data_IF_382210058630
#
_entry.id   IF_382210058630
#
_cell.length_a   1.000
_cell.length_b   1.000
_cell.length_c   1.000
_cell.angle_alpha   90.00
_cell.angle_beta   90.00
_cell.angle_gamma   90.00
#
_symmetry.space_group_name_H-M   'P 1'
#
loop_
_entity.id
_entity.type
_entity.pdbx_description
1 polymer ?
#
# COMPACT_ATOMS: atom_id res chain seq x y z
N UNK A 1 6.72 3.13 0.52
CA UNK A 1 5.87 1.64 0.52
C UNK A 1 5.18 1.19 1.88
N UNK A 2 5.34 2.18 3.00
CA UNK A 2 4.13 1.80 4.36
C UNK A 2 2.81 3.03 4.22
N UNK A 3 3.37 3.93 3.66
CA UNK A 3 2.57 5.28 3.49
C UNK A 3 1.20 4.53 2.76
N UNK A 4 1.62 4.64 1.31
CA UNK A 4 1.02 3.48 0.14
C UNK A 4 0.10 2.13 0.60
N UNK A 5 0.53 1.41 1.50
CA UNK A 5 0.07 0.79 2.44
C UNK A 5 -1.10 0.96 2.66
N UNK A 6 -1.06 1.73 4.02
CA UNK A 6 -1.36 2.08 5.01
C UNK A 6 -2.94 3.27 4.40
N UNK A 7 -2.78 3.73 3.66
CA UNK A 7 -3.75 4.57 2.41
C UNK A 7 -4.84 3.94 2.01
N UNK A 8 -4.01 2.49 1.39
CA UNK A 8 -5.19 1.15 1.21
C UNK A 8 -5.60 1.05 1.64
N UNK A 9 -5.76 0.74 3.00
CA UNK A 9 -6.01 0.33 4.06
C UNK A 9 -6.91 1.10 4.75
N UNK A 10 -6.39 2.29 4.96
CA UNK A 10 -7.42 3.26 4.81
C UNK A 10 -8.90 3.31 4.99
N UNK A 11 -9.02 3.01 3.04
CA UNK A 11 -9.66 3.45 2.01
C UNK A 11 -10.80 2.31 2.11
N UNK A 12 -10.08 1.03 2.75
CA UNK A 12 -10.60 0.30 3.11
C UNK A 12 -11.80 0.04 4.64
N UNK A 13 -11.07 0.82 5.47
CA UNK A 13 -11.02 0.65 6.64
C UNK A 13 -10.94 -0.43 6.93
N UNK A 14 -9.76 -1.45 6.70
CA UNK A 14 -9.54 -2.72 7.19
C UNK A 14 -7.92 -2.99 7.09
N UNK A 15 -7.79 -4.12 7.92
CA UNK A 15 -8.30 -5.19 8.83
C UNK A 15 -8.76 -3.82 9.81
N UNK A 16 -9.54 -4.29 11.11
CA UNK A 16 -9.81 -3.29 12.26
C UNK A 16 -8.93 -4.28 13.08
N UNK A 17 -8.37 -5.85 13.06
CA UNK A 17 -7.59 -6.43 13.48
C UNK A 17 -6.67 -7.14 12.78
N UNK A 18 -5.07 -7.09 12.86
CA UNK A 18 -4.55 -7.61 11.47
C UNK A 18 -4.28 -9.42 12.64
N UNK A 19 -3.41 -10.30 11.63
CA UNK A 19 -3.35 -11.43 11.88
C UNK A 19 -2.16 -11.64 12.28
N UNK A 20 -1.56 -12.38 13.66
CA UNK A 20 -0.43 -12.83 13.33
C UNK A 20 0.88 -11.98 14.04
N UNK A 21 1.89 -12.09 14.24
CA UNK A 21 3.25 -10.76 14.69
C UNK A 21 4.16 -11.08 13.89
N UNK A 22 5.01 -10.06 13.29
CA UNK A 22 6.13 -10.19 12.95
C UNK A 22 7.27 -9.39 13.41
N UNK A 23 8.62 -9.43 13.23
CA UNK A 23 9.74 -9.18 13.36
C UNK A 23 10.56 -9.55 12.77
N UNK A 24 12.11 -8.30 12.58
CA UNK A 24 13.11 -8.08 12.10
C UNK A 24 14.25 -7.46 12.81
N UNK A 25 15.60 -7.67 12.49
CA UNK A 25 16.61 -6.94 12.87
C UNK A 25 16.88 -6.11 11.69
N UNK A 26 16.62 -4.62 12.42
CA UNK A 26 17.11 -3.62 11.28
C UNK A 26 19.25 -3.18 11.45
N UNK A 27 19.76 -2.99 10.73
CA UNK A 27 21.01 -2.57 11.20
C UNK A 27 21.32 -1.73 11.80
N UNK A 28 20.52 -0.75 12.08
CA UNK A 28 21.48 0.75 12.63
C UNK A 28 20.37 0.60 13.79
N UNK A 29 18.78 0.60 13.99
CA UNK A 29 17.95 0.90 14.66
C UNK A 29 17.68 -0.85 15.65
N UNK A 30 18.34 -1.63 15.28
CA UNK A 30 17.88 -3.10 16.14
C UNK A 30 16.83 -3.52 16.21
N UNK A 31 15.85 -4.76 17.06
CA UNK A 31 14.80 -5.22 16.73
C UNK A 31 13.57 -4.43 16.28
N UNK A 32 12.84 -4.42 15.33
CA UNK A 32 12.08 -3.73 15.13
C UNK A 32 10.74 -5.45 15.26
N UNK A 33 9.57 -4.88 15.70
CA UNK A 33 8.14 -5.81 16.30
C UNK A 33 6.75 -5.59 15.97
N UNK A 34 5.87 -5.98 15.60
CA UNK A 34 5.05 -5.66 15.31
C UNK A 34 3.85 -7.12 15.81
N UNK A 35 3.02 -6.76 16.79
CA UNK A 35 1.62 -8.17 17.10
C UNK A 35 0.64 -7.17 16.28
N UNK A 36 0.44 -7.81 14.94
CA UNK A 36 -0.70 -7.27 14.62
C UNK A 36 -2.60 -7.47 14.66
N UNK A 37 -2.09 -8.95 15.45
CA UNK A 37 -3.40 -9.76 15.78
C UNK A 37 -3.79 -9.24 17.00
N UNK A 38 -2.95 -8.17 17.93
CA UNK A 38 -3.39 -7.56 19.45
C UNK A 38 -3.27 -6.27 19.11
N UNK A 39 -3.46 -5.61 17.79
CA UNK A 39 -3.49 -4.43 17.35
C UNK A 39 -5.12 -4.37 16.74
N UNK A 40 -6.01 -3.02 17.39
CA UNK A 40 -6.89 -2.97 16.80
C UNK A 40 -6.34 -1.22 16.17
N UNK A 41 -7.31 -0.89 14.63
CA UNK A 41 -6.78 -0.15 13.76
C UNK A 41 -7.88 0.66 13.60
N UNK A 42 -8.08 1.57 15.09
CA UNK A 42 -9.26 2.59 14.83
C UNK A 42 -9.13 3.84 13.83
N UNK A 43 -9.89 3.35 12.45
CA UNK A 43 -9.85 4.02 11.29
C UNK A 43 -10.52 5.38 11.32
N UNK A 44 -11.38 5.40 12.13
CA UNK A 44 -12.26 7.02 12.53
C UNK A 44 -10.89 8.07 13.54
N UNK A 45 -10.32 7.66 13.98
CA UNK A 45 -9.23 8.21 14.73
C UNK A 45 -8.17 8.62 14.16
N UNK A 46 -7.94 8.18 12.38
CA UNK A 46 -7.06 8.53 11.48
C UNK A 46 -7.45 9.78 11.10
N UNK A 47 -6.35 11.18 11.18
CA UNK A 47 -6.76 12.09 10.53
C UNK A 47 -5.86 12.07 9.28
N UNK A 48 -6.77 12.57 8.62
CA UNK A 48 -6.18 12.89 7.03
C UNK A 48 -4.75 13.72 6.88
N UNK A 49 -4.74 14.69 7.50
CA UNK A 49 -4.10 16.41 7.88
C UNK A 49 -2.89 16.24 9.08
N UNK A 50 -2.80 15.27 10.05
CA UNK A 50 -2.02 15.47 10.85
C UNK A 50 -1.57 14.13 11.40
N UNK A 51 -0.53 13.93 12.19
CA UNK A 51 -0.55 12.52 12.65
C UNK A 51 -1.20 12.28 13.92
N UNK A 52 -1.89 11.02 14.27
CA UNK A 52 -2.87 11.06 15.60
C UNK A 52 -1.51 9.49 15.83
N UNK A 53 -2.20 9.21 16.96
CA UNK A 53 -1.14 7.86 17.43
C UNK A 53 -1.81 6.17 16.80
N UNK A 54 -2.99 6.42 16.26
CA UNK A 54 -3.47 5.43 15.78
C UNK A 54 -3.13 5.32 13.80
N UNK A 55 -3.17 6.34 13.43
CA UNK A 55 -2.50 6.44 12.42
C UNK A 55 -0.49 5.89 12.04
N UNK A 56 0.22 6.37 13.45
CA UNK A 56 1.58 6.28 13.91
C UNK A 56 1.62 5.02 14.10
N UNK A 57 0.96 4.38 14.55
CA UNK A 57 0.98 2.39 14.71
C UNK A 57 0.56 2.15 13.30
N UNK A 58 -0.28 2.12 12.83
CA UNK A 58 -0.48 1.65 11.34
C UNK A 58 0.26 1.66 10.43
N UNK A 59 1.32 3.07 10.49
CA UNK A 59 2.23 3.77 9.44
C UNK A 59 3.34 2.45 10.24
N UNK A 60 3.71 2.34 11.28
CA UNK A 60 4.71 1.65 12.24
C UNK A 60 4.81 -0.06 11.69
N UNK A 61 3.62 -0.35 11.88
CA UNK A 61 2.83 -2.10 11.25
C UNK A 61 2.92 -2.50 10.14
N UNK A 62 3.13 -1.40 9.13
CA UNK A 62 3.01 -1.66 8.06
C UNK A 62 4.72 -1.36 7.65
N UNK A 63 5.14 -0.87 8.44
CA UNK A 63 7.30 -0.53 7.66
C UNK A 63 7.31 -1.59 8.53
N UNK A 64 7.30 -2.80 9.73
CA UNK A 64 7.37 -3.53 9.94
C UNK A 64 7.30 -4.88 9.66
N UNK A 65 5.83 -4.78 8.71
CA UNK A 65 5.64 -6.14 8.12
C UNK A 65 5.99 -6.16 6.61
N UNK A 66 6.87 -5.42 6.36
CA UNK A 66 7.95 -5.04 5.19
C UNK A 66 8.99 -5.98 5.35
N UNK A 67 9.86 -5.30 6.36
CA UNK A 67 11.07 -5.38 6.81
C UNK A 67 11.91 -4.60 6.37
N UNK A 68 11.24 -2.99 6.77
CA UNK A 68 11.57 -1.94 6.34
C UNK A 68 13.26 -1.22 6.39
N UNK A 69 13.54 -0.87 5.35
CA UNK A 69 15.21 -0.33 5.67
C UNK A 69 14.76 1.22 5.71
N UNK A 70 15.09 1.59 6.97
CA UNK A 70 14.88 3.27 8.13
C UNK A 70 16.28 3.69 6.83
N UNK A 71 15.85 4.80 6.93
CA UNK A 71 16.93 5.91 6.50
C UNK A 71 16.32 7.13 6.86
N UNK A 72 17.42 7.63 6.55
CA UNK A 72 17.10 9.31 7.23
C UNK A 72 16.71 10.08 5.95
N UNK A 73 16.85 9.68 4.83
CA UNK A 73 17.06 10.28 3.75
C UNK A 73 15.81 9.37 2.80
N UNK A 74 15.27 8.35 3.26
CA UNK A 74 14.19 7.86 2.96
C UNK A 74 14.16 6.27 3.59
N UNK A 75 12.98 5.82 3.15
CA UNK A 75 12.90 4.27 3.59
C UNK A 75 12.49 3.64 2.88
N UNK A 76 12.97 2.21 2.61
CA UNK A 76 12.55 1.47 0.84
C UNK A 76 12.22 -0.12 1.69
N UNK A 77 11.30 -0.43 0.68
CA UNK A 77 11.16 -2.19 1.30
C UNK A 77 10.83 -2.39 -0.50
N UNK A 78 10.13 -3.66 -1.24
CA UNK A 78 10.11 -4.51 -2.10
C UNK A 78 8.82 -4.45 -1.83
N UNK A 79 8.13 -3.76 -3.02
CA UNK A 79 6.65 -4.10 -3.27
C UNK A 79 6.02 -5.78 -3.07
N UNK A 80 6.79 -6.60 -3.50
CA UNK A 80 6.20 -7.52 -3.11
C UNK A 80 6.19 -8.20 -1.92
N UNK A 81 6.64 -8.06 -0.63
CA UNK A 81 6.85 -7.86 0.28
C UNK A 81 5.65 -7.19 1.07
N UNK A 82 5.25 -6.08 0.48
CA UNK A 82 3.61 -5.27 0.90
C UNK A 82 2.86 -6.14 0.18
N UNK A 83 2.86 -6.44 -0.92
CA UNK A 83 1.68 -7.83 -1.28
C UNK A 83 1.49 -9.01 -0.51
N UNK A 84 2.76 -9.35 0.06
CA UNK A 84 2.68 -10.49 0.65
C UNK A 84 2.47 -10.47 2.53
N UNK A 85 2.62 -8.84 2.83
CA UNK A 85 2.08 -8.47 4.01
C UNK A 85 0.60 -7.90 3.95
N UNK A 86 -0.15 -7.48 3.03
CA UNK A 86 -1.28 -7.18 2.66
C UNK A 86 -1.99 -8.38 3.17
N UNK A 87 -1.99 -9.75 2.51
CA UNK A 87 -2.21 -10.98 2.85
C UNK A 87 -1.91 -11.50 3.84
N UNK A 88 -0.85 -11.66 4.56
CA UNK A 88 -0.72 -12.49 5.04
C UNK A 88 -0.60 -12.00 7.10
N UNK A 89 -0.70 -10.56 6.98
CA UNK A 89 -1.02 -9.82 7.96
C UNK A 89 -1.98 -8.86 8.04
N UNK A 90 -2.54 -8.23 7.47
CA UNK A 90 -3.91 -7.91 7.33
C UNK A 90 -4.54 -7.98 6.21
N UNK A 91 -5.07 -9.30 6.44
CA UNK A 91 -5.92 -10.04 6.00
C UNK A 91 -7.13 -9.72 4.47
N UNK A 92 -5.96 -9.59 3.74
CA UNK A 92 -6.83 -8.85 2.14
C UNK A 92 -6.29 -10.16 1.60
N UNK A 93 -7.35 -10.28 0.31
CA UNK A 93 -7.63 -11.14 -0.17
C UNK A 93 -6.06 -11.98 -0.75
N UNK A 94 -6.09 -13.23 -1.21
CA UNK A 94 -5.11 -14.01 -1.75
C UNK A 94 -4.74 -13.56 -3.16
N UNK A 95 -5.98 -12.87 -4.09
CA UNK A 95 -6.00 -12.29 -5.38
C UNK A 95 -5.45 -10.94 -5.71
N UNK A 96 -4.52 -10.19 -4.93
CA UNK A 96 -4.02 -8.92 -4.67
C UNK A 96 -2.70 -9.89 -5.85
N UNK A 97 -2.11 -9.29 -6.95
CA UNK A 97 -1.08 -9.67 -7.92
C UNK A 97 -0.45 -8.41 -8.10
N UNK A 98 1.38 -8.82 -8.11
CA UNK A 98 2.16 -7.52 -8.91
C UNK A 98 2.23 -7.84 -10.62
N UNK A 99 2.14 -6.69 -11.11
CA UNK A 99 1.91 -6.30 -12.31
C UNK A 99 3.28 -5.31 -12.94
N UNK A 100 4.24 -5.41 -13.54
CA UNK A 100 5.10 -4.77 -14.08
C UNK A 100 4.70 -3.83 -15.64
N UNK A 101 4.23 -2.49 -16.00
CA UNK A 101 4.12 -1.91 -16.89
C UNK A 101 4.91 -2.72 -18.37
N UNK A 102 6.05 -3.10 -17.94
CA UNK A 102 7.36 -3.67 -18.79
C UNK A 102 6.50 -5.09 -19.82
N UNK A 103 5.39 -5.65 -18.83
CA UNK A 103 4.91 -6.63 -19.58
C UNK A 103 4.03 -6.69 -20.35
N UNK A 104 3.51 -5.40 -20.36
CA UNK A 104 2.11 -4.90 -21.08
C UNK A 104 2.48 -4.10 -22.21
N UNK A 105 1.62 -3.76 -23.16
CA UNK A 105 1.53 -2.54 -24.06
C UNK A 105 1.01 -1.66 -23.61
N UNK A 106 1.43 -0.42 -23.45
CA UNK A 106 0.77 0.65 -22.86
C UNK A 106 -0.29 0.79 -22.83
N UNK A 107 -1.70 0.14 -24.12
CA UNK A 107 -2.87 0.71 -24.20
C UNK A 107 -3.91 -0.54 -23.14
N UNK A 108 -3.02 -1.83 -22.72
CA UNK A 108 -3.38 -3.34 -21.95
C UNK A 108 -3.16 -2.33 -20.36
N UNK A 109 -1.96 -2.20 -20.13
CA UNK A 109 -1.20 -1.70 -19.07
C UNK A 109 -2.71 -0.64 -18.24
N UNK A 110 -2.79 0.54 -19.01
CA UNK A 110 -3.98 1.67 -18.70
C UNK A 110 -5.30 0.78 -18.68
N UNK A 111 -5.88 0.10 -19.64
CA UNK A 111 -6.99 -0.49 -18.88
C UNK A 111 -6.65 -1.11 -17.99
N UNK A 112 -5.94 -2.18 -17.84
CA UNK A 112 -6.05 -3.04 -16.34
C UNK A 112 -6.26 -2.00 -15.10
N UNK A 113 -5.39 -1.10 -14.88
CA UNK A 113 -5.08 -0.05 -14.03
C UNK A 113 -6.76 1.01 -14.31
N UNK A 114 -7.15 0.83 -15.09
CA UNK A 114 -8.80 1.94 -15.50
C UNK A 114 -9.95 0.80 -14.68
N UNK A 115 -9.93 -0.49 -14.99
CA UNK A 115 -10.57 -1.66 -14.77
C UNK A 115 -10.74 -1.79 -13.27
N UNK A 116 -9.70 -1.91 -12.31
CA UNK A 116 -9.28 -1.95 -11.31
C UNK A 116 -10.22 -0.37 -10.01
N UNK A 117 -9.79 0.40 -11.32
CA UNK A 117 -10.92 1.50 -10.61
C UNK A 117 -12.18 1.87 -10.87
N UNK A 118 -12.45 1.14 -12.05
CA UNK A 118 -14.05 1.11 -11.97
C UNK A 118 -14.59 0.15 -10.77
N UNK A 119 -13.48 -0.82 -10.71
CA UNK A 119 -14.06 -1.67 -9.55
C UNK A 119 -14.09 -1.03 -8.09
N UNK A 120 -13.66 0.27 -8.17
CA UNK A 120 -13.46 0.89 -6.89
C UNK A 120 -12.41 0.13 -5.81
N UNK A 121 -11.45 -0.24 -6.67
CA UNK A 121 -9.80 -0.52 -6.01
C UNK A 121 -8.83 0.33 -6.37
N UNK A 122 -8.47 1.45 -5.33
CA UNK A 122 -6.98 2.07 -5.41
C UNK A 122 -6.34 1.06 -5.05
N UNK A 123 -5.16 1.64 -5.88
CA UNK A 123 -4.33 0.76 -6.31
C UNK A 123 -2.76 1.51 -5.13
N UNK A 124 -2.02 0.15 -4.96
CA UNK A 124 -0.72 0.46 -4.73
C UNK A 124 0.06 0.21 -5.60
N UNK A 125 1.01 1.49 -6.12
CA UNK A 125 1.82 1.81 -7.42
C UNK A 125 3.25 2.05 -6.91
N UNK A 126 3.96 1.47 -7.79
CA UNK A 126 5.43 2.00 -7.84
C UNK A 126 6.06 2.59 -8.81
N UNK A 127 7.14 3.11 -9.05
CA UNK A 127 7.91 3.56 -10.16
C UNK A 127 9.46 4.29 -9.68
N UNK A 128 10.37 4.47 -10.36
CA UNK A 128 11.78 4.95 -10.53
C UNK A 128 11.87 6.07 -11.03
N UNK A 129 12.97 6.64 -10.64
CA UNK A 129 13.24 8.15 -11.23
C UNK A 129 15.29 7.48 -11.80
N UNK A 130 15.81 8.37 -11.47
CA UNK A 130 17.06 8.85 -11.88
C UNK A 130 17.77 8.20 -10.81
N UNK A 131 17.53 9.17 -9.46
CA UNK A 131 17.45 8.84 -7.87
C UNK A 131 17.48 7.89 -7.13
N UNK A 132 16.18 7.11 -7.19
CA UNK A 132 15.09 5.91 -6.84
C UNK A 132 14.15 5.50 -6.65
N UNK A 133 13.49 4.62 -6.18
CA UNK A 133 12.50 4.50 -6.43
C UNK A 133 11.10 4.83 -5.43
N UNK A 134 10.20 5.22 -5.53
CA UNK A 134 8.80 5.66 -4.87
C UNK A 134 7.75 5.15 -5.07
N UNK A 135 6.81 4.69 -4.06
CA UNK A 135 5.49 3.83 -3.80
C UNK A 135 4.91 4.53 -3.67
N UNK A 136 3.20 4.76 -4.23
CA UNK A 136 1.94 5.95 -3.90
C UNK A 136 0.97 5.09 -4.17
N UNK A 137 0.02 5.86 -4.57
CA UNK A 137 -1.81 5.75 -4.73
C UNK A 137 -1.56 5.70 -5.96
N UNK A 138 -2.38 4.88 -7.07
CA UNK A 138 -3.62 5.52 -7.82
C UNK A 138 -4.97 5.24 -7.42
N UNK A 139 -5.17 6.09 -7.05
CA UNK A 139 -7.01 6.21 -6.59
C UNK A 139 -8.06 6.86 -7.69
N UNK A 140 -7.98 6.95 -8.96
CA UNK A 140 -8.57 8.37 -10.05
C UNK A 140 -8.42 7.96 -11.29
N UNK A 141 -9.06 8.15 -12.41
CA UNK A 141 -8.81 8.77 -13.37
C UNK A 141 -9.81 9.30 -14.33
N UNK A 142 -9.28 10.34 -15.33
CA UNK A 142 -9.86 11.08 -15.93
C UNK A 142 -9.34 10.72 -17.42
N UNK A 143 -10.12 10.02 -18.22
CA UNK A 143 -9.60 10.40 -19.55
C UNK A 143 -8.03 9.18 -19.78
N UNK A 144 -7.27 9.55 -19.94
CA UNK A 144 -5.92 8.76 -19.62
C UNK A 144 -4.83 9.00 -18.86
N UNK A 145 -5.56 10.08 -17.85
CA UNK A 145 -4.63 10.79 -16.40
C UNK A 145 -5.14 10.15 -15.61
N UNK A 146 -4.31 9.90 -14.69
CA UNK A 146 -4.54 8.78 -13.49
C UNK A 146 -4.15 10.15 -12.37
N UNK A 147 -5.25 9.33 -11.35
CA UNK A 147 -4.96 10.36 -10.10
C UNK A 147 -4.16 9.78 -8.86
N UNK A 148 -2.79 10.28 -8.96
CA UNK A 148 -1.89 9.85 -8.16
C UNK A 148 -1.91 10.61 -6.70
N UNK A 149 -1.58 9.99 -5.72
CA UNK A 149 -1.09 10.22 -4.05
C UNK A 149 0.12 9.85 -3.56
N UNK A 150 1.02 10.61 -3.82
CA UNK A 150 2.59 10.33 -3.73
C UNK A 150 2.59 10.15 -2.34
N UNK A 151 1.72 10.46 -1.48
CA UNK A 151 2.39 10.04 0.20
C UNK A 151 2.97 11.30 0.76
N UNK A 152 2.68 12.57 0.18
CA UNK A 152 3.71 13.48 0.88
C UNK A 152 2.61 14.86 1.51
N UNK A 153 1.86 14.78 1.88
CA UNK A 153 1.07 15.54 2.79
C UNK A 153 0.24 16.22 1.52
N UNK A 154 -0.29 15.70 0.35
CA UNK A 154 -0.53 16.68 -0.18
C UNK A 154 0.09 17.45 -1.63
N UNK A 155 1.33 17.25 -1.45
CA UNK A 155 2.54 17.52 -2.35
C UNK A 155 2.47 16.86 -3.62
N UNK A 156 2.56 17.48 -4.90
CA UNK A 156 2.81 17.38 -5.59
C UNK A 156 1.27 16.06 -6.21
N UNK A 157 0.34 15.89 -5.46
CA UNK A 157 -0.57 14.92 -6.21
C UNK A 157 -1.54 15.51 -7.30
N UNK A 158 -2.02 14.53 -7.46
CA UNK A 158 -3.06 14.92 -8.80
C UNK A 158 -2.79 14.25 -9.96
N UNK A 159 -3.57 14.57 -11.10
CA UNK A 159 -3.46 14.11 -12.14
C UNK A 159 -2.41 13.67 -13.21
N UNK A 160 -1.85 12.33 -13.85
CA UNK A 160 -0.74 12.35 -14.57
C UNK A 160 -0.78 11.53 -15.70
N UNK A 161 -0.26 11.66 -16.92
CA UNK A 161 -0.10 10.42 -17.55
C UNK A 161 1.25 9.51 -16.96
N UNK A 162 0.69 8.08 -17.26
CA UNK A 162 1.60 7.17 -17.18
C UNK A 162 3.10 7.79 -17.49
N UNK A 163 3.41 8.03 -18.53
CA UNK A 163 4.15 8.29 -19.41
C UNK A 163 4.90 9.33 -19.07
N UNK A 164 4.52 10.31 -18.07
CA UNK A 164 4.87 11.56 -17.33
C UNK A 164 4.32 11.72 -15.50
N UNK A 165 4.94 10.63 -15.11
CA UNK A 165 4.47 10.45 -13.50
C UNK A 165 4.97 11.56 -12.15
N UNK A 166 6.01 12.22 -12.46
CA UNK A 166 5.95 13.45 -12.00
C UNK A 166 7.98 12.92 -11.77
N UNK A 167 8.32 12.29 -12.80
CA UNK A 167 9.56 11.87 -12.81
C UNK A 167 9.56 10.17 -12.69
N UNK A 168 9.04 9.40 -11.72
CA UNK A 168 8.95 8.23 -11.55
C UNK A 168 8.49 7.40 -13.07
N UNK A 169 9.12 7.34 -14.14
CA UNK A 169 8.74 6.96 -15.12
C UNK A 169 9.71 5.59 -15.44
N UNK A 170 10.27 5.12 -14.37
CA UNK A 170 10.68 3.82 -15.00
C UNK A 170 10.21 2.92 -14.11
N UNK A 171 10.43 1.65 -14.68
CA UNK A 171 10.02 0.17 -13.60
C UNK A 171 8.80 0.31 -12.80
N UNK A 172 7.48 0.92 -13.71
CA UNK A 172 6.25 0.81 -13.14
C UNK A 172 5.60 -0.30 -12.77
N UNK A 173 5.26 -0.12 -11.79
CA UNK A 173 4.38 -1.66 -11.48
C UNK A 173 3.11 -1.00 -10.53
N UNK A 174 2.24 -2.45 -9.98
CA UNK A 174 1.21 -1.72 -9.33
C UNK A 174 0.92 -3.22 -8.71
N UNK A 175 0.06 -2.95 -7.50
CA UNK A 175 -0.81 -4.53 -6.86
C UNK A 175 -1.82 -3.87 -7.28
N UNK A 176 -2.75 -4.76 -8.04
CA UNK A 176 -4.26 -4.74 -8.48
C UNK A 176 -4.56 -5.93 -7.64
N UNK A 177 -5.94 -6.10 -7.72
CA UNK A 177 -7.14 -7.11 -7.26
C UNK A 177 -6.60 -6.56 -5.05
N UNK A 178 -7.08 -5.52 -5.00
CA UNK A 178 -6.77 -5.13 -3.53
C UNK A 178 -7.77 -5.05 -2.67
N UNK A 179 -8.08 -6.33 -2.13
CA UNK A 179 -9.96 -6.45 -1.82
C UNK A 179 -9.82 -6.99 -0.59
N UNK A 180 -9.98 -6.51 0.51
CA UNK A 180 -10.92 -7.12 2.13
C UNK A 180 -11.03 -8.37 1.51
N UNK A 181 -10.64 -9.74 2.29
CA UNK A 181 -11.37 -10.66 2.62
C UNK A 181 -12.66 -10.44 2.79
N UNK A 182 -13.90 -11.02 2.31
CA UNK A 182 -15.05 -11.53 2.79
C UNK A 182 -14.94 -12.07 4.04
N UNK A 183 -16.09 -11.28 5.29
CA UNK A 183 -16.38 -12.02 6.20
C UNK A 183 -17.28 -13.31 6.05
N UNK A 184 -17.55 -13.69 4.98
CA UNK A 184 -18.32 -14.90 4.65
C UNK A 184 -16.73 -16.14 4.39
N UNK A 185 -15.76 -15.78 4.29
CA UNK A 185 -15.02 -16.90 4.38
C UNK A 185 -14.46 -17.52 5.49
N UNK A 186 -15.29 -18.89 5.76
CA UNK A 186 -15.72 -19.77 6.78
C UNK A 186 -14.06 -19.95 7.58
N UNK A 187 -12.78 -19.81 6.96
CA UNK A 187 -11.73 -19.79 7.94
C UNK A 187 -11.18 -18.51 8.80
N UNK A 188 -12.08 -17.38 8.54
CA UNK A 188 -11.67 -16.16 9.57
C UNK A 188 -12.49 -16.86 10.63
N UNK A 189 -12.02 -17.36 11.59
CA UNK A 189 -12.31 -17.62 13.13
C UNK A 189 -12.50 -16.02 13.66
N UNK A 190 -13.81 -15.55 13.48
CA UNK A 190 -14.12 -14.38 14.22
C UNK A 190 -13.85 -14.69 15.76
N UNK A 191 -12.92 -14.82 16.88
CA UNK A 191 -12.51 -14.68 17.85
C UNK A 191 -12.95 -13.77 18.52
N UNK A 192 -14.85 -14.63 19.34
CA UNK A 192 -15.82 -13.95 20.33
C UNK A 192 -14.60 -13.58 21.46
N UNK A 193 -14.40 -12.15 21.73
CA UNK A 193 -13.87 -11.35 22.88
C UNK A 193 -15.61 -11.21 23.78
#
# INVERSE_FOLDING_TARGET
VAVAMAQVMHYWSYPEVGYSSHGYTHNQYGYQYANFGASYYDYEQMANNYPTSESQELLYHCAVSVNMNFGIDGSGSQTSRARNSMRNYFLFKNSIDEISAGSYSSTQYRNILKNELDQNRPMYYDGCDTDGCHAWNIDGYDGDYFHNNFGWGGSQNGNYLLSSLNGFDYDQGALIGIEPQSLDNPNVVLQDY
#
